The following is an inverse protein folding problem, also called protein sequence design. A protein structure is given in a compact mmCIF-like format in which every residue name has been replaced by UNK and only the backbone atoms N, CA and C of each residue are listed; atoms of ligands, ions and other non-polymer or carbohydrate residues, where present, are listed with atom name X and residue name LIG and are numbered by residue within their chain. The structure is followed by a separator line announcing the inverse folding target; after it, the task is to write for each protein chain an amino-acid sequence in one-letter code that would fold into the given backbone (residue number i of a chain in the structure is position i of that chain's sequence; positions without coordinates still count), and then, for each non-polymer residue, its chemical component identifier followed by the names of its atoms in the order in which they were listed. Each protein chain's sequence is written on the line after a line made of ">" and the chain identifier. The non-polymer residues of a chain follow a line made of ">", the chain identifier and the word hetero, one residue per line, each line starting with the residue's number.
data_IF_253787259176
#
_entry.id   IF_253787259176
#
_cell.length_a   1.000
_cell.length_b   1.000
_cell.length_c   1.000
_cell.angle_alpha   90.00
_cell.angle_beta   90.00
_cell.angle_gamma   90.00
#
_symmetry.space_group_name_H-M   'P 1'
#
loop_
_entity.id
_entity.type
_entity.pdbx_description
1 polymer ?
#
# COMPACT_ATOMS: atom_id res chain seq x y z
N UNK A 1 24.33 1.52 -2.97
CA UNK A 1 23.13 1.01 -3.74
C UNK A 1 23.89 -0.03 -4.66
N UNK A 2 24.42 -0.71 -3.96
CA UNK A 2 25.02 -1.81 -4.69
C UNK A 2 24.41 -3.05 -5.19
N UNK A 3 25.55 -3.90 -5.97
CA UNK A 3 24.32 -4.90 -6.81
C UNK A 3 23.73 -5.59 -6.30
N UNK A 4 23.88 -6.32 -4.68
CA UNK A 4 23.50 -7.15 -4.20
C UNK A 4 21.78 -6.16 -3.42
N UNK A 5 21.44 -5.21 -3.31
CA UNK A 5 20.71 -4.15 -3.09
C UNK A 5 19.81 -4.13 -4.75
N UNK A 6 20.57 -3.81 -5.53
CA UNK A 6 19.75 -4.16 -6.75
C UNK A 6 19.14 -5.56 -7.19
N UNK A 7 19.87 -6.73 -7.06
CA UNK A 7 19.18 -8.04 -7.18
C UNK A 7 17.95 -8.13 -6.11
N UNK A 8 18.01 -7.57 -5.00
CA UNK A 8 16.93 -7.79 -3.89
C UNK A 8 15.83 -7.06 -4.49
N UNK A 9 16.06 -5.58 -4.43
CA UNK A 9 15.14 -5.49 -5.80
C UNK A 9 14.61 -5.40 -6.89
N UNK A 10 15.07 -6.04 -7.12
CA UNK A 10 14.33 -6.72 -8.81
C UNK A 10 13.75 -8.23 -8.06
N UNK A 11 14.58 -9.01 -7.68
CA UNK A 11 13.35 -10.03 -7.26
C UNK A 11 12.36 -9.96 -6.48
N UNK A 12 11.96 -8.70 -5.57
CA UNK A 12 11.29 -7.74 -4.83
C UNK A 12 10.03 -7.54 -5.92
N UNK A 13 10.69 -6.90 -6.73
CA UNK A 13 9.44 -6.59 -7.88
C UNK A 13 8.63 -7.63 -8.59
N UNK A 14 9.54 -8.57 -8.95
CA UNK A 14 8.93 -9.82 -9.55
C UNK A 14 7.96 -10.80 -8.70
N UNK A 15 8.41 -11.05 -7.49
CA UNK A 15 7.61 -11.67 -6.02
C UNK A 15 6.14 -10.83 -5.72
N UNK A 16 6.36 -9.79 -5.53
CA UNK A 16 4.96 -8.90 -5.90
C UNK A 16 4.45 -8.51 -6.73
N UNK A 17 4.98 -8.54 -8.28
CA UNK A 17 4.08 -9.22 -9.57
C UNK A 17 3.25 -10.16 -9.63
N UNK A 18 3.72 -11.39 -8.90
CA UNK A 18 3.45 -12.83 -9.00
C UNK A 18 2.40 -12.82 -7.89
N UNK A 19 2.45 -12.16 -6.79
CA UNK A 19 1.95 -12.27 -5.49
C UNK A 19 0.38 -11.16 -6.46
N UNK A 20 0.81 -10.26 -7.00
CA UNK A 20 -0.32 -9.23 -7.78
C UNK A 20 -1.27 -10.31 -8.98
N UNK A 21 -0.67 -10.92 -9.78
CA UNK A 21 -1.18 -11.85 -10.86
C UNK A 21 -2.25 -12.99 -10.15
N UNK A 22 -1.49 -13.46 -9.08
CA UNK A 22 -2.49 -14.60 -8.07
C UNK A 22 -3.83 -13.67 -7.92
N UNK A 23 -3.71 -12.44 -6.90
CA UNK A 23 -4.56 -11.76 -6.81
C UNK A 23 -5.89 -11.04 -7.85
N UNK A 24 -4.91 -10.42 -8.62
CA UNK A 24 -5.94 -9.88 -9.89
C UNK A 24 -6.56 -11.24 -10.58
N UNK A 25 -6.01 -11.87 -10.52
CA UNK A 25 -6.90 -13.32 -11.58
C UNK A 25 -7.92 -14.07 -10.41
N UNK A 26 -7.64 -13.69 -9.11
CA UNK A 26 -8.84 -14.02 -7.84
C UNK A 26 -9.88 -12.94 -7.79
N UNK A 27 -9.54 -11.80 -7.88
CA UNK A 27 -10.59 -10.57 -8.16
C UNK A 27 -11.11 -10.77 -9.36
N UNK A 28 -10.70 -10.82 -10.31
CA UNK A 28 -11.43 -11.18 -11.30
C UNK A 28 -11.79 -12.35 -11.75
N UNK A 29 -11.66 -13.78 -11.04
CA UNK A 29 -12.76 -14.74 -10.77
C UNK A 29 -14.19 -14.45 -9.98
N UNK A 30 -13.77 -13.56 -9.43
CA UNK A 30 -15.38 -12.94 -8.47
C UNK A 30 -16.04 -11.90 -8.89
N UNK A 31 -15.68 -11.43 -10.14
CA UNK A 31 -16.10 -10.42 -10.40
C UNK A 31 -16.10 -9.11 -9.44
N UNK A 32 -15.08 -9.16 -8.21
CA UNK A 32 -15.15 -7.83 -7.44
C UNK A 32 -13.64 -7.19 -7.78
N UNK A 33 -13.94 -6.65 -8.80
CA UNK A 33 -12.38 -5.52 -8.57
C UNK A 33 -12.04 -5.27 -9.73
N UNK A 34 -11.23 -3.98 -9.50
CA UNK A 34 -10.84 -2.97 -10.81
C UNK A 34 -9.22 -2.36 -10.10
N UNK A 35 -8.07 -2.91 -11.16
CA UNK A 35 -6.94 -2.80 -10.41
C UNK A 35 -6.15 -1.53 -11.09
N UNK A 36 -5.40 -0.88 -10.38
CA UNK A 36 -4.76 0.03 -10.72
C UNK A 36 -3.47 0.28 -9.58
N UNK A 37 -1.82 0.34 -10.15
CA UNK A 37 -0.84 0.46 -9.97
C UNK A 37 -0.36 1.70 -9.67
N UNK A 38 0.28 2.18 -8.90
CA UNK A 38 1.07 3.64 -8.94
C UNK A 38 2.74 3.27 -8.03
N UNK A 39 3.42 3.96 -8.58
CA UNK A 39 4.82 4.06 -7.48
C UNK A 39 4.89 4.86 -6.59
N UNK A 40 5.94 5.31 -5.68
CA UNK A 40 5.78 6.21 -4.84
C UNK A 40 7.39 6.73 -4.43
N UNK A 41 7.86 8.26 -3.92
CA UNK A 41 9.61 7.87 -3.87
C UNK A 41 9.84 9.22 -3.62
N UNK A 42 10.72 9.75 -4.58
CA UNK A 42 10.17 11.62 -4.76
C UNK A 42 9.30 12.18 -5.63
N UNK A 43 8.69 11.48 -6.00
CA UNK A 43 7.74 11.35 -7.11
C UNK A 43 6.25 10.50 -7.03
N UNK A 44 5.65 10.67 -6.95
CA UNK A 44 3.97 9.65 -7.04
C UNK A 44 3.59 9.25 -8.68
N UNK A 45 3.48 7.91 -9.27
CA UNK A 45 3.44 7.52 -10.75
C UNK A 45 2.60 6.66 -10.88
N UNK A 46 1.27 6.97 -11.44
CA UNK A 46 0.64 5.63 -11.68
C UNK A 46 0.81 4.89 -12.83
N UNK A 47 1.10 4.07 -12.75
CA UNK A 47 1.83 2.78 -13.63
C UNK A 47 0.56 1.97 -13.96
N UNK A 48 -0.59 1.89 -13.90
CA UNK A 48 -1.60 1.43 -14.55
C UNK A 48 -3.12 1.86 -13.50
N UNK A 49 -4.23 2.21 -14.37
CA UNK A 49 -5.39 2.70 -14.18
C UNK A 49 -6.88 1.68 -13.70
N UNK A 50 -7.22 2.29 -12.42
CA UNK A 50 -8.54 1.05 -12.08
C UNK A 50 -9.29 0.64 -13.67
N UNK A 51 -9.78 1.56 -14.51
CA UNK A 51 -10.04 0.90 -15.86
C UNK A 51 -9.76 0.10 -16.61
N UNK A 52 -8.54 -0.30 -16.45
CA UNK A 52 -7.40 -1.23 -16.82
C UNK A 52 -7.80 -2.96 -16.46
N UNK A 53 -8.07 -3.92 -17.35
CA UNK A 53 -7.79 -4.84 -16.83
C UNK A 53 -6.07 -5.48 -16.60
N UNK A 54 -6.29 -6.11 -15.64
CA UNK A 54 -4.89 -6.79 -14.86
C UNK A 54 -4.68 -7.53 -16.44
N UNK A 55 -2.99 -7.63 -16.51
CA UNK A 55 -2.92 -8.66 -17.29
C UNK A 55 -1.20 -9.08 -17.31
N UNK A 56 -0.62 -10.21 -17.65
CA UNK A 56 0.44 -10.04 -17.97
C UNK A 56 1.69 -9.11 -19.04
N UNK A 57 0.41 -8.61 -19.45
CA UNK A 57 1.03 -7.08 -20.63
C UNK A 57 1.43 -6.12 -19.88
N UNK A 58 0.41 -5.87 -18.83
CA UNK A 58 0.13 -4.32 -17.99
C UNK A 58 1.67 -4.68 -16.81
N UNK A 59 1.80 -6.21 -15.78
CA UNK A 59 2.53 -6.69 -15.52
C UNK A 59 4.02 -6.79 -15.84
N UNK A 60 4.46 -6.72 -17.34
CA UNK A 60 5.77 -6.78 -18.26
C UNK A 60 5.90 -4.88 -18.51
N UNK A 61 5.12 -3.68 -18.37
CA UNK A 61 4.94 -2.84 -18.41
C UNK A 61 5.76 -1.86 -16.90
N UNK A 62 5.09 -2.43 -15.97
CA UNK A 62 4.77 -2.16 -14.51
C UNK A 62 6.10 -2.58 -14.35
N UNK A 63 6.80 -3.69 -14.37
CA UNK A 63 7.93 -3.83 -13.90
C UNK A 63 9.25 -3.09 -15.07
N UNK A 64 8.71 -2.83 -16.17
CA UNK A 64 9.81 -2.13 -17.11
C UNK A 64 10.36 -0.68 -16.24
N UNK A 65 8.42 -0.24 -15.49
CA UNK A 65 8.88 1.37 -15.19
C UNK A 65 9.53 1.50 -13.75
N UNK A 66 9.35 0.45 -12.89
CA UNK A 66 9.81 -0.06 -11.82
C UNK A 66 11.70 -0.14 -11.50
N UNK A 67 11.98 1.17 -11.32
CA UNK A 67 13.29 1.65 -11.48
C UNK A 67 14.35 1.56 -10.50
N UNK A 68 13.79 1.98 -9.18
CA UNK A 68 14.16 2.07 -7.65
C UNK A 68 15.53 3.42 -7.72
N UNK A 69 15.32 3.97 -8.38
CA UNK A 69 16.15 5.09 -8.72
C UNK A 69 15.60 6.33 -7.57
N UNK A 70 14.58 6.37 -6.89
CA UNK A 70 14.54 7.37 -5.83
C UNK A 70 14.97 7.43 -4.40
N UNK A 71 15.55 8.41 -3.74
CA UNK A 71 16.53 8.41 -2.39
C UNK A 71 15.77 8.42 -1.26
N UNK A 72 14.34 8.69 -1.70
CA UNK A 72 13.88 9.85 -0.66
C UNK A 72 12.21 9.26 -0.65
N UNK A 73 11.64 8.91 0.51
CA UNK A 73 10.03 8.80 0.19
C UNK A 73 9.56 9.62 0.51
N UNK A 74 8.46 10.07 -0.24
CA UNK A 74 7.46 11.17 0.10
C UNK A 74 6.36 10.78 0.89
N UNK A 75 5.90 9.82 2.18
CA UNK A 75 4.92 9.21 2.18
C UNK A 75 3.38 10.16 2.23
N UNK A 76 3.89 11.24 3.17
CA UNK A 76 2.68 12.34 3.16
C UNK A 76 2.04 12.98 1.79
N UNK A 77 3.40 13.06 0.34
CA UNK A 77 2.63 13.38 -0.93
C UNK A 77 1.83 12.50 -1.08
N UNK A 78 2.37 11.12 -0.69
CA UNK A 78 1.62 9.58 -1.90
C UNK A 78 0.60 9.11 -0.93
N UNK A 79 0.41 9.70 0.55
CA UNK A 79 -0.90 9.51 0.98
C UNK A 79 -2.29 10.62 0.40
N UNK A 80 -1.69 11.55 0.13
CA UNK A 80 -2.37 13.26 -0.21
C UNK A 80 -3.18 12.85 -1.58
N UNK A 81 -2.10 11.82 -2.77
CA UNK A 81 -2.50 11.72 -3.77
C UNK A 81 -3.15 10.38 -3.90
N UNK A 82 -2.61 9.65 -3.26
CA UNK A 82 -3.84 7.73 -3.57
C UNK A 82 -5.23 8.68 -2.84
N UNK A 83 -5.26 9.37 -1.54
CA UNK A 83 -6.80 10.07 -1.69
C UNK A 83 -7.85 10.91 -2.61
N UNK A 84 -6.68 11.72 -3.29
CA UNK A 84 -7.25 12.01 -4.44
C UNK A 84 -7.47 11.26 -5.70
N UNK A 85 -6.82 9.92 -5.93
CA UNK A 85 -6.92 8.96 -7.03
C UNK A 85 -8.37 8.14 -6.40
N UNK A 86 -8.63 7.56 -5.35
CA UNK A 86 -9.87 7.26 -4.62
C UNK A 86 -11.05 7.80 -4.53
N UNK A 87 -11.30 9.69 -4.42
CA UNK A 87 -11.73 10.29 -4.42
C UNK A 87 -12.76 10.64 -6.04
N UNK A 88 -11.87 10.56 -6.90
CA UNK A 88 -11.86 10.41 -8.50
C UNK A 88 -12.40 9.03 -8.72
N UNK A 89 -12.04 8.29 -8.47
CA UNK A 89 -12.84 6.63 -8.51
C UNK A 89 -14.18 6.70 -8.06
N UNK A 90 -14.78 7.19 -7.15
CA UNK A 90 -16.25 7.31 -6.39
C UNK A 90 -16.64 8.18 -7.04
N UNK A 91 -16.32 9.47 -7.61
CA UNK A 91 -17.34 9.90 -8.48
C UNK A 91 -17.50 9.75 -10.14
N UNK A 92 -16.17 8.90 -10.87
CA UNK A 92 -16.74 7.82 -11.81
C UNK A 92 -18.02 7.03 -11.52
N UNK A 93 -17.89 6.25 -10.35
CA UNK A 93 -19.38 5.61 -10.03
C UNK A 93 -20.08 6.20 -10.20
N UNK A 94 -20.57 7.00 -9.59
CA UNK A 94 -21.69 8.15 -9.47
C UNK A 94 -22.35 8.39 -11.02
N UNK A 95 -21.56 8.57 -11.63
CA UNK A 95 -22.84 8.40 -13.10
C UNK A 95 -23.11 7.25 -13.83
N UNK A 96 -23.05 5.83 -13.00
CA UNK A 96 -23.43 4.96 -13.93
C UNK A 96 -24.92 4.66 -13.20
N UNK A 97 -25.69 3.57 -13.69
CA UNK A 97 -27.07 3.54 -13.53
C UNK A 97 -27.05 1.71 -12.37
N UNK A 98 -28.10 1.96 -11.87
CA UNK A 98 -28.03 0.71 -10.45
C UNK A 98 -27.45 -0.68 -10.81
N UNK A 99 -26.88 -1.04 -11.87
CA UNK A 99 -26.39 -2.49 -11.75
C UNK A 99 -25.30 -2.83 -12.22
N UNK A 100 -23.89 -1.93 -11.96
CA UNK A 100 -22.58 -2.55 -12.14
C UNK A 100 -21.87 -1.17 -11.11
N UNK A 101 -21.15 -2.09 -10.23
CA UNK A 101 -20.69 -1.33 -9.16
C UNK A 101 -19.41 -2.18 -8.23
N UNK A 102 -18.19 -2.45 -8.89
CA UNK A 102 -17.25 -2.91 -8.07
C UNK A 102 -15.79 -2.18 -8.52
N UNK A 103 -15.31 -2.73 -7.63
CA UNK A 103 -13.72 -1.81 -7.12
C UNK A 103 -12.62 -2.49 -6.78
N UNK A 104 -11.39 -1.98 -7.63
CA UNK A 104 -10.24 -2.27 -6.46
C UNK A 104 -9.17 -3.10 -6.73
N UNK A 105 -8.15 -2.47 -5.89
CA UNK A 105 -6.66 -3.41 -6.29
C UNK A 105 -5.84 -3.86 -7.31
N UNK A 106 -4.52 -2.92 -7.74
CA UNK A 106 -2.98 -3.74 -7.61
C UNK A 106 -2.30 -2.88 -8.04
N UNK A 107 -1.19 -3.32 -7.14
CA UNK A 107 -0.21 -1.98 -7.02
C UNK A 107 1.39 -2.61 -6.65
N UNK A 108 2.27 -2.23 -6.93
CA UNK A 108 3.95 -2.93 -7.42
C UNK A 108 4.53 -1.96 -7.87
N UNK A 109 6.67 -1.77 -7.90
CA UNK A 109 7.10 -2.20 -6.10
C UNK A 109 7.57 -0.49 -6.02
N UNK A 110 7.67 -0.05 -4.73
CA UNK A 110 8.21 1.16 -4.19
C UNK A 110 6.48 1.67 -3.88
N UNK A 111 5.94 1.37 -2.71
CA UNK A 111 5.02 1.23 -2.27
C UNK A 111 3.08 1.33 -2.31
N UNK A 112 2.09 0.78 -2.24
CA UNK A 112 1.20 -0.03 -2.75
C UNK A 112 -0.28 0.18 -1.99
N UNK A 113 -1.55 -0.25 -2.67
CA UNK A 113 -2.66 0.56 -2.62
C UNK A 113 -3.72 -0.34 -2.87
N UNK A 114 -4.56 -1.29 -1.99
CA UNK A 114 -5.64 -2.38 -2.03
C UNK A 114 -6.96 -1.83 -1.72
N UNK A 115 -7.82 -1.87 -2.18
CA UNK A 115 -9.60 -1.44 -1.89
C UNK A 115 -10.40 -2.66 -1.81
N UNK A 116 -11.91 -2.95 -2.26
CA UNK A 116 -12.67 -3.26 -2.45
C UNK A 116 -14.20 -3.57 -2.39
N UNK A 117 -14.99 -4.10 -2.77
CA UNK A 117 -16.40 -3.78 -2.39
C UNK A 117 -17.10 -4.88 -2.62
N UNK A 118 -18.39 -4.86 -1.30
CA UNK A 118 -18.81 -6.17 -1.56
C UNK A 118 -19.99 -6.22 -2.39
N UNK A 119 -20.63 -6.89 -3.52
CA UNK A 119 -21.73 -7.30 -4.08
C UNK A 119 -22.99 -7.92 -3.56
N UNK A 120 -24.01 -7.21 -2.69
CA UNK A 120 -25.37 -7.54 -2.87
C UNK A 120 -26.43 -5.88 -2.99
N UNK A 121 -27.51 -6.63 -3.82
CA UNK A 121 -28.31 -5.67 -4.19
C UNK A 121 -29.59 -5.49 -3.17
N UNK A 122 -29.06 -6.01 -1.60
CA UNK A 122 -30.30 -5.91 -0.68
C UNK A 122 -30.38 -4.85 0.53
N UNK A 123 -30.79 -4.00 0.28
CA UNK A 123 -30.83 -2.99 1.26
C UNK A 123 -30.09 -1.70 2.33
N UNK A 124 -28.75 -1.94 1.42
CA UNK A 124 -27.84 -1.04 2.28
C UNK A 124 -28.26 0.67 1.93
N UNK A 125 -27.94 1.54 2.68
CA UNK A 125 -28.06 2.88 2.58
C UNK A 125 -26.97 3.92 2.69
N UNK A 126 -26.22 4.26 1.56
CA UNK A 126 -25.68 5.43 1.62
C UNK A 126 -24.05 4.68 2.15
N UNK A 127 -23.25 4.81 0.32
CA UNK A 127 -21.85 4.79 0.62
C UNK A 127 -20.79 4.36 1.21
N UNK A 128 -20.47 2.96 1.73
CA UNK A 128 -19.07 2.26 2.11
C UNK A 128 -18.66 1.80 1.41
N UNK A 129 -17.77 2.54 0.27
CA UNK A 129 -16.59 1.99 -0.49
C UNK A 129 -15.26 1.10 0.26
N UNK A 130 -15.08 0.28 0.76
CA UNK A 130 -14.14 -0.38 1.74
C UNK A 130 -12.77 0.02 1.48
N UNK A 131 -11.91 1.07 1.59
CA UNK A 131 -10.61 1.23 1.12
C UNK A 131 -9.52 0.65 1.94
N UNK A 132 -8.42 0.36 1.15
CA UNK A 132 -7.05 -0.10 1.65
C UNK A 132 -5.71 0.51 1.13
N UNK A 133 -5.17 0.46 1.77
CA UNK A 133 -3.95 0.83 0.98
C UNK A 133 -2.41 0.21 1.28
N UNK A 134 -1.77 -0.90 0.53
CA UNK A 134 -1.21 -1.77 1.26
C UNK A 134 0.39 -1.82 0.62
N UNK A 135 0.84 -0.85 1.60
CA UNK A 135 2.17 -0.19 1.23
C UNK A 135 3.35 -1.45 1.35
N UNK A 136 4.30 -1.43 0.49
CA UNK A 136 5.45 -2.52 0.35
C UNK A 136 6.47 -1.51 0.04
N UNK A 137 7.10 -1.33 0.89
CA UNK A 137 8.59 -0.62 0.81
C UNK A 137 9.69 -1.04 2.41
N UNK A 138 11.02 -0.68 2.17
CA UNK A 138 11.70 -0.93 3.47
C UNK A 138 11.48 -0.04 4.47
N UNK A 139 10.62 0.75 4.21
CA UNK A 139 9.73 1.39 5.49
C UNK A 139 10.38 2.38 6.23
N UNK A 140 11.92 2.98 5.84
CA UNK A 140 12.65 3.90 5.93
C UNK A 140 12.43 4.89 5.62
N UNK A 141 12.83 6.48 6.46
CA UNK A 141 12.92 7.67 5.88
C UNK A 141 11.27 8.19 5.98
N UNK A 142 10.70 7.68 6.25
CA UNK A 142 9.08 8.14 5.89
C UNK A 142 9.08 9.52 6.88
N UNK A 143 9.92 9.91 8.03
CA UNK A 143 9.79 11.06 8.46
C UNK A 143 10.25 11.97 7.81
N UNK A 144 10.98 12.28 6.35
CA UNK A 144 11.58 13.25 5.80
C UNK A 144 10.80 14.59 5.31
N UNK A 145 9.32 13.94 5.52
CA UNK A 145 8.77 15.13 5.17
C UNK A 145 8.04 15.74 6.37
N UNK A 146 8.57 15.38 7.31
CA UNK A 146 8.46 15.80 8.90
C UNK A 146 7.41 14.73 9.67
N UNK A 147 7.97 14.53 11.09
CA UNK A 147 6.40 13.81 11.84
C UNK A 147 5.45 14.04 11.93
N UNK A 148 4.87 15.77 12.04
CA UNK A 148 3.30 15.92 12.44
C UNK A 148 2.69 15.76 11.13
N UNK A 149 3.51 15.79 9.67
CA UNK A 149 2.87 16.22 8.14
C UNK A 149 2.39 14.26 7.96
N UNK A 150 3.47 13.73 8.03
CA UNK A 150 3.00 12.24 8.49
C UNK A 150 2.09 11.94 8.76
N UNK A 151 1.94 12.06 10.28
CA UNK A 151 0.79 11.61 10.95
C UNK A 151 -0.62 12.00 10.41
N UNK A 152 -0.71 13.67 9.95
CA UNK A 152 -1.53 14.07 9.66
C UNK A 152 -2.37 13.70 8.16
N UNK A 153 -1.14 13.15 7.34
CA UNK A 153 -1.52 12.67 6.40
C UNK A 153 -1.98 11.08 6.79
N UNK A 154 -1.31 10.16 7.43
CA UNK A 154 -1.90 9.14 7.51
C UNK A 154 -3.48 9.07 8.01
N UNK A 155 -3.59 10.12 8.88
CA UNK A 155 -5.33 10.09 9.69
C UNK A 155 -5.94 10.88 8.72
N UNK A 156 -4.96 11.63 7.98
CA UNK A 156 -6.80 12.61 6.77
C UNK A 156 -6.75 11.06 5.84
N UNK A 157 -5.86 10.07 5.63
CA UNK A 157 -6.60 8.60 4.78
C UNK A 157 -7.01 7.79 5.78
N UNK A 158 -7.18 7.64 7.07
CA UNK A 158 -7.90 7.24 7.62
C UNK A 158 -9.31 7.38 7.97
N UNK A 159 -9.41 8.57 8.05
CA UNK A 159 -10.60 9.69 7.60
C UNK A 159 -11.23 9.73 6.58
N UNK A 160 -10.61 9.23 5.41
CA UNK A 160 -11.28 9.09 4.39
C UNK A 160 -11.61 7.14 3.56
N UNK A 161 -11.97 6.68 5.36
CA UNK A 161 -12.05 5.04 5.26
C UNK A 161 -10.85 4.20 4.08
N UNK A 162 -9.78 5.14 4.03
CA UNK A 162 -8.42 4.13 3.74
C UNK A 162 -7.59 3.86 4.83
N UNK A 163 -8.12 2.00 4.65
CA UNK A 163 -7.34 1.47 5.69
C UNK A 163 -5.90 1.12 5.19
N UNK A 164 -4.77 1.04 5.73
CA UNK A 164 -3.40 1.41 5.58
C UNK A 164 -2.81 0.29 6.39
N UNK A 165 -2.21 -1.04 5.48
CA UNK A 165 -1.40 -1.71 5.61
C UNK A 165 -0.08 -1.44 5.02
N UNK A 166 1.08 -1.16 6.00
CA UNK A 166 2.15 -1.19 5.79
C UNK A 166 3.15 -2.73 5.17
N UNK A 167 3.49 -3.06 4.33
CA UNK A 167 4.76 -4.27 4.64
C UNK A 167 5.79 -3.69 4.22
N UNK A 168 6.79 -3.79 5.29
CA UNK A 168 7.83 -3.31 5.89
C UNK A 168 8.87 -4.69 5.06
N UNK A 169 9.94 -4.31 4.39
CA UNK A 169 10.53 -5.28 3.51
C UNK A 169 11.79 -5.21 4.48
N UNK A 170 12.26 -5.99 5.34
CA UNK A 170 13.42 -5.99 6.01
C UNK A 170 14.27 -7.25 5.33
N UNK A 171 15.87 -6.50 5.77
CA UNK A 171 17.13 -7.19 5.28
C UNK A 171 17.54 -7.87 6.59
N UNK A 172 17.33 -9.29 7.19
CA UNK A 172 17.77 -9.65 8.39
C UNK A 172 19.35 -9.84 7.93
N UNK A 173 19.83 -9.88 6.58
CA UNK A 173 21.28 -9.80 6.54
C UNK A 173 22.34 -8.83 6.65
N UNK A 174 21.19 -7.84 6.71
CA UNK A 174 22.19 -6.21 6.73
C UNK A 174 22.31 -6.22 8.43
N UNK A 175 23.04 -5.18 8.25
CA UNK A 175 23.67 -4.29 9.89
C UNK A 175 22.34 -3.06 10.01
N UNK A 176 21.26 -3.10 8.91
CA UNK A 176 20.81 -2.02 9.17
C UNK A 176 19.06 -2.02 8.74
N UNK A 177 18.80 -3.18 9.42
CA UNK A 177 17.18 -4.14 9.91
C UNK A 177 16.67 -2.61 10.27
N UNK A 178 15.43 -2.93 9.81
CA UNK A 178 14.83 -1.70 10.26
C UNK A 178 14.11 -1.87 11.77
N UNK A 179 14.34 -3.08 12.37
CA UNK A 179 14.25 -3.31 13.88
C UNK A 179 15.70 -3.21 14.41
N UNK A 180 16.38 -2.73 14.09
CA UNK A 180 17.87 -2.00 14.76
C UNK A 180 17.96 -0.59 14.53
N UNK A 181 17.49 -0.08 13.98
CA UNK A 181 17.18 1.44 14.19
C UNK A 181 16.64 2.28 15.12
N UNK A 182 17.44 3.13 15.60
CA UNK A 182 17.39 4.09 16.83
C UNK A 182 17.42 5.46 16.00
N UNK A 183 15.99 6.13 16.93
CA UNK A 183 16.14 7.63 16.53
C UNK A 183 16.22 8.79 17.95
N UNK A 184 16.93 9.85 17.79
CA UNK A 184 17.48 10.41 18.91
C UNK A 184 15.76 11.44 18.91
N UNK A 185 14.96 11.21 19.83
CA UNK A 185 14.13 12.07 20.29
C UNK A 185 14.09 13.59 21.24
N UNK A 186 14.38 14.66 20.64
CA UNK A 186 14.69 16.04 21.27
C UNK A 186 13.24 16.20 21.95
N UNK A 187 13.38 16.40 23.29
CA UNK A 187 12.62 17.22 24.16
C UNK A 187 12.24 18.59 24.36
N UNK A 188 13.35 19.13 24.22
CA UNK A 188 13.60 20.59 24.38
C UNK A 188 14.71 21.08 24.02
N UNK A 189 15.41 22.90 23.47
CA UNK A 189 16.36 22.96 23.48
C UNK A 189 17.36 22.30 24.91
N UNK A 190 18.63 22.24 24.40
CA UNK A 190 19.44 21.81 25.75
C UNK A 190 19.91 20.41 26.31
N UNK A 191 18.29 19.85 26.21
CA UNK A 191 18.13 18.44 26.67
C UNK A 191 18.79 17.03 25.97
N UNK A 192 19.08 16.09 26.25
CA UNK A 192 19.59 14.96 25.95
C UNK A 192 18.35 14.33 24.76
N UNK A 193 18.64 14.05 23.90
CA UNK A 193 17.91 13.06 23.55
C UNK A 193 17.64 11.80 23.87
N UNK A 194 16.00 11.49 23.92
CA UNK A 194 15.47 10.34 24.09
C UNK A 194 15.95 9.19 23.08
N UNK A 195 17.00 8.28 23.13
CA UNK A 195 16.83 7.07 22.27
C UNK A 195 15.86 6.14 22.00
N UNK A 196 14.62 5.94 21.43
CA UNK A 196 14.07 4.96 20.86
C UNK A 196 14.33 4.14 19.81
N UNK A 197 13.30 3.02 19.37
CA UNK A 197 13.37 2.18 18.55
C UNK A 197 12.69 2.93 17.53
N UNK A 198 12.81 3.20 15.93
CA UNK A 198 11.82 3.40 14.82
C UNK A 198 10.58 2.69 15.09
N UNK A 199 10.87 1.53 15.16
CA UNK A 199 9.23 1.01 15.46
C UNK A 199 8.30 1.66 15.97
N UNK A 200 8.92 2.22 17.41
CA UNK A 200 7.88 2.70 18.57
C UNK A 200 7.39 4.13 17.95
N UNK A 201 7.41 4.34 16.77
CA UNK A 201 7.41 5.69 16.43
C UNK A 201 6.46 5.74 14.75
N UNK A 202 6.74 4.34 14.49
CA UNK A 202 6.51 3.92 13.39
C UNK A 202 4.94 4.65 12.73
N UNK A 203 4.42 5.39 12.12
CA UNK A 203 3.41 6.25 12.16
C UNK A 203 2.14 5.32 11.15
N UNK A 204 2.15 4.65 11.27
CA UNK A 204 1.04 2.72 10.39
C UNK A 204 0.53 2.50 11.48
N UNK A 205 -0.93 2.07 12.05
CA UNK A 205 -1.12 0.98 12.67
C UNK A 205 -1.02 0.12 12.40
N UNK A 206 -1.34 -0.42 11.02
CA UNK A 206 -1.28 -1.80 10.52
C UNK A 206 0.19 -2.20 9.88
N UNK A 207 0.95 -3.23 9.79
CA UNK A 207 2.28 -3.56 9.51
C UNK A 207 2.73 -4.39 9.83
N UNK A 208 3.00 -5.13 8.85
CA UNK A 208 4.26 -6.49 8.43
C UNK A 208 5.05 -6.03 8.18
N UNK A 209 6.36 -7.35 9.08
CA UNK A 209 7.52 -7.08 9.25
C UNK A 209 7.98 -8.51 8.42
N UNK A 210 8.14 -8.10 6.59
CA UNK A 210 8.78 -9.48 5.71
C UNK A 210 10.00 -9.04 5.89
N UNK A 211 10.69 -10.92 6.64
CA UNK A 211 12.14 -11.01 6.50
C UNK A 211 12.24 -11.88 5.19
N UNK A 212 11.84 -12.80 4.87
CA UNK A 212 11.92 -13.58 3.77
C UNK A 212 11.15 -13.13 2.64
N UNK A 213 11.44 -12.59 1.70
CA UNK A 213 10.91 -11.85 0.29
C UNK A 213 10.09 -12.89 -0.31
N UNK A 214 10.98 -14.23 -0.69
CA UNK A 214 10.10 -15.28 -0.90
C UNK A 214 8.57 -15.27 -0.50
N UNK A 215 8.42 -15.29 1.13
CA UNK A 215 7.19 -15.42 1.90
C UNK A 215 6.17 -14.45 1.65
N UNK A 216 6.61 -13.16 0.81
CA UNK A 216 5.65 -11.79 -0.26
C UNK A 216 4.41 -12.29 -0.49
N UNK A 217 4.24 -13.56 -1.37
CA UNK A 217 2.56 -13.70 -1.88
C UNK A 217 2.24 -14.65 -1.13
N UNK A 218 2.19 -15.11 -0.11
CA UNK A 218 1.51 -15.66 1.01
C UNK A 218 0.75 -15.01 1.98
N UNK A 219 2.26 -13.63 2.38
CA UNK A 219 1.66 -12.90 3.33
C UNK A 219 0.98 -12.19 2.58
N UNK A 220 0.83 -11.50 1.52
CA UNK A 220 -0.16 -10.48 0.69
C UNK A 220 -1.45 -11.20 0.51
N UNK A 221 -1.57 -12.64 0.21
CA UNK A 221 -3.24 -13.38 -0.06
C UNK A 221 -3.59 -13.42 1.27
N UNK A 222 -2.55 -13.73 2.67
CA UNK A 222 -3.56 -13.65 3.81
C UNK A 222 -3.63 -12.31 4.24
N UNK A 223 -3.09 -11.51 4.00
CA UNK A 223 -3.27 -10.00 4.69
C UNK A 223 -5.06 -9.37 3.94
N UNK A 224 -4.37 -10.02 2.72
CA UNK A 224 -6.26 -9.60 1.69
C UNK A 224 -7.31 -10.35 2.60
N UNK A 225 -7.03 -11.82 2.52
CA UNK A 225 -7.97 -12.33 3.34
C UNK A 225 -8.50 -12.21 4.49
N UNK A 226 -7.92 -11.62 5.63
CA UNK A 226 -8.27 -11.20 6.79
C UNK A 226 -8.86 -9.36 6.45
N UNK A 227 -8.40 -8.79 5.66
CA UNK A 227 -8.86 -7.76 5.27
C UNK A 227 -10.57 -8.42 4.39
N UNK A 228 -10.66 -8.61 3.47
CA UNK A 228 -12.31 -9.48 3.14
C UNK A 228 -12.86 -9.87 4.27
N UNK A 229 -12.50 -10.38 5.31
CA UNK A 229 -13.06 -11.45 6.12
C UNK A 229 -13.75 -10.32 7.44
N UNK A 230 -12.58 -9.17 7.47
CA UNK A 230 -13.10 -7.89 8.50
C UNK A 230 -14.13 -7.21 7.91
N UNK A 231 -14.17 -7.08 6.07
CA UNK A 231 -15.09 -5.93 5.40
C UNK A 231 -16.47 -6.95 5.22
N UNK A 232 -16.74 -8.24 5.29
CA UNK A 232 -17.73 -8.66 4.82
C UNK A 232 -18.05 -9.19 6.61
N UNK A 233 -17.39 -9.29 7.50
CA UNK A 233 -18.12 -9.89 9.01
C UNK A 233 -18.75 -8.37 9.61
N UNK A 234 -18.24 -7.07 9.07
CA UNK A 234 -19.20 -5.96 9.11
C UNK A 234 -20.69 -6.02 8.95
N UNK A 235 -21.03 -6.96 7.47
CA UNK A 235 -22.75 -6.89 7.06
C UNK A 235 -23.63 -8.11 7.63
N UNK A 236 -22.99 -8.58 8.98
CA UNK A 236 -23.90 -9.75 9.38
C UNK A 236 -24.67 -9.24 11.02
N UNK A 237 -26.13 -9.67 10.90
CA UNK A 237 -27.22 -8.64 11.23
C UNK A 237 -27.39 -9.23 13.07
#
# INVERSE_FOLDING_TARGET
>A
MDTEEWCSYLSISQLAFESLAVIGNALTLLEVGQIAVCSFGESVKLLHPFHEQFSDYSGSQILRLCKFQQKKTKIAQFLESVASMFAAAQQLSQNVSPGELHASFGVVNDGFSFCSLPSSPAVCSVTDTAQLLLVVSDGRGLFLEGKDRVLAAVQAAQNANIFVIFVVLDNPSSRDSILDIKVPIFKGPGEMPEIRSYMEEFPFPFYIILRDVNALPETLSDALRQWFELVTASDQP
#
